data_IF_553737947971
#
_entry.id   IF_553737947971
#
_cell.length_a   1.000
_cell.length_b   1.000
_cell.length_c   1.000
_cell.angle_alpha   90.00
_cell.angle_beta   90.00
_cell.angle_gamma   90.00
#
_symmetry.space_group_name_H-M   'P 1'
#
loop_
_entity.id
_entity.type
_entity.pdbx_description
1 polymer ?
#
# COMPACT_ATOMS: atom_id res chain seq x y z
N UNK A 1 -7.70 -8.54 8.44
CA UNK A 1 -7.61 -9.33 7.05
C UNK A 1 -7.73 -8.40 6.62
N UNK A 2 -6.93 -8.16 4.94
CA UNK A 2 -7.16 -6.64 4.66
C UNK A 2 -7.38 -7.30 2.83
N UNK A 3 -6.21 -7.86 2.62
CA UNK A 3 -6.29 -8.04 1.15
C UNK A 3 -6.93 -8.76 0.27
N UNK A 4 -7.85 -9.83 0.77
CA UNK A 4 -8.60 -10.94 0.28
C UNK A 4 -8.06 -11.50 -0.81
N UNK A 5 -9.06 -11.83 -1.88
CA UNK A 5 -8.78 -12.30 -3.06
C UNK A 5 -7.48 -11.54 -4.01
N UNK A 6 -6.29 -11.93 -4.17
CA UNK A 6 -5.49 -11.11 -4.34
C UNK A 6 -4.46 -11.79 -5.49
N UNK A 7 -3.80 -11.33 -6.18
CA UNK A 7 -2.46 -11.63 -6.93
C UNK A 7 -1.55 -10.87 -6.90
N UNK A 8 0.12 -11.28 -7.05
CA UNK A 8 1.01 -10.47 -7.23
C UNK A 8 2.29 -11.61 -7.13
N UNK A 9 2.90 -11.09 -8.87
CA UNK A 9 4.19 -11.88 -8.96
C UNK A 9 3.99 -13.37 -8.71
N UNK A 10 2.84 -13.77 -8.83
CA UNK A 10 2.42 -15.52 -8.71
C UNK A 10 2.35 -16.12 -7.29
N UNK A 11 2.22 -15.06 -6.60
CA UNK A 11 1.45 -15.22 -5.39
C UNK A 11 -0.01 -15.02 -5.26
N UNK A 12 -0.24 -15.81 -4.62
CA UNK A 12 -2.11 -15.78 -4.50
C UNK A 12 -2.42 -15.51 -2.69
N UNK A 13 -3.81 -14.83 -2.67
CA UNK A 13 -3.87 -14.65 -1.36
C UNK A 13 -2.49 -13.76 -0.02
N UNK A 14 -2.71 -12.50 -0.43
CA UNK A 14 -1.78 -11.72 -0.32
C UNK A 14 -1.96 -11.60 1.27
N UNK A 15 -2.56 -11.48 2.18
CA UNK A 15 -2.94 -11.67 3.14
C UNK A 15 -2.18 -12.47 4.50
N UNK A 16 -1.09 -13.62 3.24
CA UNK A 16 -0.27 -14.57 4.16
C UNK A 16 1.27 -13.98 3.86
N UNK A 17 1.26 -12.59 3.01
CA UNK A 17 2.92 -12.56 2.53
C UNK A 17 2.53 -10.77 2.75
N UNK A 18 1.56 -10.37 3.51
CA UNK A 18 1.75 -8.98 3.26
C UNK A 18 0.90 -8.05 4.62
N UNK A 19 1.40 -6.68 4.85
CA UNK A 19 1.13 -5.73 5.80
C UNK A 19 0.27 -4.99 4.98
N UNK A 20 -0.73 -4.76 5.38
CA UNK A 20 -2.18 -3.73 4.96
C UNK A 20 -1.72 -2.79 6.12
N UNK A 21 -1.81 -1.29 5.38
CA UNK A 21 -1.60 0.00 6.05
C UNK A 21 -2.95 0.81 5.56
N UNK A 22 -3.86 1.21 6.11
CA UNK A 22 -5.02 1.95 5.90
C UNK A 22 -5.12 3.42 5.98
N UNK A 23 -5.44 4.26 5.00
CA UNK A 23 -5.09 5.23 5.51
C UNK A 23 -6.96 5.96 5.12
N UNK A 24 -7.43 6.49 5.77
CA UNK A 24 -8.93 7.43 5.71
C UNK A 24 -9.19 8.26 4.57
N UNK A 25 -9.73 7.73 3.87
CA UNK A 25 -10.00 8.32 2.58
C UNK A 25 -11.20 8.11 1.31
N UNK A 26 -12.12 8.87 1.35
CA UNK A 26 -13.46 8.75 0.64
C UNK A 26 -12.94 7.87 -0.64
N UNK A 27 -12.09 7.71 -0.78
CA UNK A 27 -11.51 7.47 -2.50
C UNK A 27 -11.06 8.62 -3.41
N UNK A 28 -11.64 9.54 -3.46
CA UNK A 28 -11.70 10.96 -4.11
C UNK A 28 -11.09 12.06 -3.71
N UNK A 29 -10.77 11.66 -2.81
CA UNK A 29 -9.85 13.27 -2.13
C UNK A 29 -8.47 12.86 -1.81
N UNK A 30 -7.92 14.12 -1.79
CA UNK A 30 -6.29 14.25 -1.38
C UNK A 30 -6.11 13.70 -0.11
N UNK A 31 -5.07 12.79 0.38
CA UNK A 31 -4.70 12.40 1.50
C UNK A 31 -3.65 13.73 2.34
N UNK A 32 -4.43 13.72 3.31
CA UNK A 32 -3.65 14.59 4.07
C UNK A 32 -2.03 14.82 4.30
N UNK A 33 -1.79 15.66 4.60
CA UNK A 33 0.10 15.14 4.70
C UNK A 33 0.33 15.06 5.75
N UNK A 34 -0.34 15.00 7.04
CA UNK A 34 -0.41 13.91 8.08
C UNK A 34 -0.37 12.88 7.94
N UNK A 35 -1.22 12.11 7.28
CA UNK A 35 -1.42 11.20 6.96
C UNK A 35 -0.19 10.53 6.45
N UNK A 36 -0.04 11.04 4.87
CA UNK A 36 1.22 10.60 4.47
C UNK A 36 2.36 10.42 5.21
N UNK A 37 3.07 11.45 5.73
CA UNK A 37 4.28 11.41 6.68
C UNK A 37 4.18 10.31 7.62
N UNK A 38 2.68 10.52 8.16
CA UNK A 38 2.98 8.97 9.31
C UNK A 38 2.52 7.88 8.44
N UNK A 39 2.15 7.65 7.13
CA UNK A 39 2.35 6.51 6.43
C UNK A 39 3.73 5.90 6.15
N UNK A 40 4.08 6.68 5.26
CA UNK A 40 6.19 7.18 5.19
C UNK A 40 6.95 6.77 6.30
N UNK A 41 6.57 6.73 7.51
CA UNK A 41 7.48 6.86 8.83
C UNK A 41 7.12 4.96 9.05
N UNK A 42 6.19 4.68 9.10
CA UNK A 42 5.36 3.34 8.89
C UNK A 42 6.13 2.64 8.10
N UNK A 43 6.12 2.70 6.96
CA UNK A 43 6.82 2.18 5.50
C UNK A 43 8.34 1.99 6.04
N UNK A 44 9.23 3.11 6.65
CA UNK A 44 10.83 3.18 6.66
C UNK A 44 11.05 2.15 8.07
N UNK A 45 9.91 2.42 8.86
CA UNK A 45 9.93 1.29 9.95
C UNK A 45 9.83 -0.49 9.40
N UNK A 46 8.78 -0.60 9.00
CA UNK A 46 8.72 -1.72 8.27
C UNK A 46 9.80 -2.28 7.46
N UNK A 47 10.39 -1.61 6.72
CA UNK A 47 11.61 -1.62 5.37
C UNK A 47 12.90 -2.35 6.43
N UNK A 48 12.94 -1.31 7.61
CA UNK A 48 14.00 -1.48 8.00
C UNK A 48 14.33 -2.81 9.25
N UNK A 49 13.16 -3.41 9.40
CA UNK A 49 12.81 -4.58 10.27
C UNK A 49 12.33 -5.79 9.76
N UNK A 50 12.19 -6.23 8.62
CA UNK A 50 11.54 -6.57 7.86
C UNK A 50 12.37 -6.76 6.18
N UNK A 51 12.25 -7.65 5.75
CA UNK A 51 12.79 -7.86 3.90
C UNK A 51 11.59 -7.58 2.96
N UNK A 52 10.90 -6.30 3.14
CA UNK A 52 10.18 -5.93 1.98
C UNK A 52 10.37 -4.97 1.09
N UNK A 53 10.49 -5.91 0.07
CA UNK A 53 10.65 -5.96 -1.26
C UNK A 53 9.60 -5.02 -2.02
N UNK A 54 8.41 -4.53 -2.01
CA UNK A 54 7.91 -3.63 -2.90
C UNK A 54 6.54 -3.14 -1.61
N UNK A 55 6.22 -1.74 -2.22
CA UNK A 55 4.95 -1.24 -1.60
C UNK A 55 3.76 -0.90 -3.26
N UNK A 56 3.20 -1.49 -2.92
CA UNK A 56 1.81 -1.73 -3.80
C UNK A 56 0.60 -1.27 -3.68
N UNK A 57 -0.88 -0.88 -4.05
CA UNK A 57 -1.94 -0.64 -4.11
C UNK A 57 -3.00 -1.99 -4.06
N UNK A 58 -3.41 -1.85 -2.81
CA UNK A 58 -4.81 -2.86 -3.18
C UNK A 58 -5.27 -3.19 -4.79
N UNK A 59 -5.78 -2.19 -5.78
CA UNK A 59 -5.78 -1.77 -7.04
C UNK A 59 -4.72 -2.77 -7.74
N UNK A 60 -3.73 -3.10 -7.29
CA UNK A 60 -2.54 -3.47 -8.37
C UNK A 60 -2.64 -5.23 -8.15
N UNK A 61 -2.73 -5.38 -6.86
CA UNK A 61 -2.81 -6.75 -6.05
C UNK A 61 -4.41 -7.25 -6.41
N UNK A 62 -5.49 -6.94 -6.60
CA UNK A 62 -6.91 -6.76 -7.34
C UNK A 62 -7.59 -6.47 -8.25
N UNK A 63 -6.58 -6.40 -9.17
CA UNK A 63 -7.82 -5.21 -10.24
C UNK A 63 -9.23 -5.53 -10.86
N UNK A 64 -9.60 -4.22 -11.02
CA UNK A 64 -11.39 -4.82 -11.16
C UNK A 64 -12.28 -4.77 -10.29
N UNK A 65 -11.91 -4.85 -8.76
CA UNK A 65 -12.42 -5.46 -7.66
C UNK A 65 -12.11 -4.51 -6.09
N UNK A 66 -11.25 -3.85 -6.53
CA UNK A 66 -10.60 -2.95 -5.79
C UNK A 66 -9.83 -1.53 -6.33
N UNK A 67 -10.04 -0.47 -5.96
CA UNK A 67 -9.87 0.86 -6.53
C UNK A 67 -8.72 1.31 -5.40
N UNK A 68 -8.38 1.11 -4.28
CA UNK A 68 -7.79 1.86 -3.39
C UNK A 68 -6.20 1.76 -3.63
N UNK A 69 -5.88 2.76 -3.25
CA UNK A 69 -5.69 4.29 -2.91
C UNK A 69 -6.34 4.79 -3.28
N UNK A 70 -6.12 4.74 -5.05
CA UNK A 70 -7.09 5.68 -6.02
C UNK A 70 -5.86 6.83 -6.65
N UNK A 71 -6.48 7.16 -7.52
CA UNK A 71 -5.34 8.57 -8.49
C UNK A 71 -4.56 9.46 -7.64
N UNK A 72 -5.10 9.57 -6.69
CA UNK A 72 -4.80 10.56 -5.45
C UNK A 72 -3.93 10.36 -4.51
N UNK A 73 -3.35 8.84 -4.35
CA UNK A 73 -2.08 8.54 -3.73
C UNK A 73 -0.80 9.04 -3.95
N UNK A 74 -0.17 9.52 -3.27
CA UNK A 74 1.48 10.15 -4.02
C UNK A 74 2.22 9.27 -3.97
N UNK A 75 2.61 8.43 -4.97
CA UNK A 75 3.08 7.42 -5.23
C UNK A 75 4.52 7.65 -5.17
N UNK A 76 5.11 8.81 -6.05
CA UNK A 76 6.64 9.25 -5.99
C UNK A 76 6.66 9.61 -4.34
N UNK A 77 6.22 10.10 -3.95
CA UNK A 77 6.71 10.26 -2.07
C UNK A 77 6.97 8.55 -1.50
N UNK A 78 6.48 7.92 -2.33
CA UNK A 78 6.94 5.94 -1.31
C UNK A 78 8.18 5.43 -2.11
N UNK A 79 7.58 5.52 -3.70
CA UNK A 79 8.54 4.76 -4.72
C UNK A 79 9.96 4.84 -4.42
N UNK A 80 10.70 5.82 -3.75
CA UNK A 80 12.35 5.56 -3.27
C UNK A 80 12.74 5.07 -2.31
N UNK A 81 11.31 4.93 -1.35
CA UNK A 81 11.62 3.99 -0.22
C UNK A 81 12.33 2.92 -0.30
N UNK A 82 11.87 2.36 -1.18
CA UNK A 82 12.09 0.92 -1.65
C UNK A 82 13.64 0.68 -2.45
N UNK A 83 14.42 0.41 -2.33
CA UNK A 83 15.90 0.27 -3.30
C UNK A 83 16.00 -0.92 -3.65
#
# INVERSE_FOLDING_TARGET
>A
WHAGVSKWRGLTGLNSYSIGIELQNTGTQQYTDVQINAAIEVCKTLIANYPIKEIIGHSDIAPGRKPDPGPQFPWAKFKPLIK
#
